data_IF_001668262377
#
_entry.id   IF_001668262377
#
_cell.length_a   1.000
_cell.length_b   1.000
_cell.length_c   1.000
_cell.angle_alpha   90.00
_cell.angle_beta   90.00
_cell.angle_gamma   90.00
#
_symmetry.space_group_name_H-M   'P 1'
#
loop_
_entity.id
_entity.type
_entity.pdbx_description
1 polymer ?
#
# COMPACT_ATOMS: atom_id res chain seq x y z
N UNK A 1 -37.52 6.47 5.59
CA UNK A 1 -37.00 6.73 6.67
C UNK A 1 -35.23 6.03 6.89
N UNK A 2 -35.32 4.89 6.21
CA UNK A 2 -34.34 4.13 5.34
C UNK A 2 -33.33 5.06 4.66
N UNK A 3 -33.45 5.51 3.96
CA UNK A 3 -32.96 6.67 2.89
C UNK A 3 -32.27 7.77 3.97
N UNK A 4 -33.06 8.51 4.59
CA UNK A 4 -32.95 9.63 5.42
C UNK A 4 -31.28 8.64 6.53
N UNK A 5 -31.82 8.00 6.97
CA UNK A 5 -31.12 7.78 7.94
C UNK A 5 -29.67 7.37 6.84
N UNK A 6 -29.64 6.60 5.77
CA UNK A 6 -28.62 5.99 4.83
C UNK A 6 -27.90 7.43 5.01
N UNK A 7 -28.29 8.36 4.28
CA UNK A 7 -27.68 9.86 4.14
C UNK A 7 -27.32 10.52 4.94
N UNK A 8 -27.86 10.40 6.19
CA UNK A 8 -27.11 10.62 7.38
C UNK A 8 -26.13 10.10 7.68
N UNK A 9 -25.86 8.55 7.42
CA UNK A 9 -24.69 8.05 7.81
C UNK A 9 -23.65 8.44 6.55
N UNK A 10 -23.80 8.60 5.72
CA UNK A 10 -23.36 9.42 4.70
C UNK A 10 -22.48 10.44 4.71
N UNK A 11 -22.88 11.15 5.73
CA UNK A 11 -22.29 12.72 5.83
C UNK A 11 -21.11 12.30 6.54
N UNK A 12 -20.06 13.41 6.52
CA UNK A 12 -18.70 13.66 8.00
C UNK A 12 -17.84 12.54 7.88
N UNK A 13 -17.69 12.17 8.67
CA UNK A 13 -16.64 10.69 8.86
C UNK A 13 -16.99 9.51 8.37
N UNK A 14 -18.50 9.29 8.35
CA UNK A 14 -19.00 7.97 7.41
C UNK A 14 -18.77 7.86 6.12
N UNK A 15 -18.96 9.35 5.77
CA UNK A 15 -19.09 9.66 4.19
C UNK A 15 -17.58 9.30 3.52
N UNK A 16 -16.78 10.02 3.87
CA UNK A 16 -15.25 9.79 4.71
C UNK A 16 -14.80 8.97 4.20
N UNK A 17 -15.24 7.70 5.13
CA UNK A 17 -14.78 6.60 5.32
C UNK A 17 -15.38 5.59 3.98
N UNK A 18 -16.48 5.50 3.66
CA UNK A 18 -16.76 5.33 2.42
C UNK A 18 -15.91 5.90 0.95
N UNK A 19 -16.02 7.03 0.95
CA UNK A 19 -15.05 7.14 -0.18
C UNK A 19 -13.45 7.16 -0.04
N UNK A 20 -13.04 6.62 0.88
CA UNK A 20 -11.55 6.61 1.72
C UNK A 20 -11.28 5.02 0.96
N UNK A 21 -12.66 4.39 1.09
CA UNK A 21 -12.61 2.86 0.68
C UNK A 21 -12.74 2.75 -1.05
N UNK A 22 -13.29 3.48 -1.48
CA UNK A 22 -13.26 3.54 -2.89
C UNK A 22 -11.96 4.12 -3.49
N UNK A 23 -11.19 5.01 -2.92
CA UNK A 23 -10.07 5.94 -3.55
C UNK A 23 -8.66 4.73 -3.03
N UNK A 24 -8.62 4.58 -2.12
CA UNK A 24 -7.61 3.37 -1.64
C UNK A 24 -7.83 2.54 -2.43
N UNK A 25 -8.81 1.75 -3.07
CA UNK A 25 -9.19 0.53 -3.46
C UNK A 25 -8.62 0.83 -4.87
N UNK A 26 -8.66 1.93 -5.42
CA UNK A 26 -8.14 2.07 -7.25
C UNK A 26 -7.05 2.51 -7.44
N UNK A 27 -6.21 2.36 -8.28
CA UNK A 27 -4.58 2.64 -8.46
C UNK A 27 -4.83 4.12 -9.14
N UNK A 28 -5.76 4.69 -9.22
CA UNK A 28 -5.75 5.95 -9.51
C UNK A 28 -6.39 7.00 -8.48
N UNK A 29 -6.13 7.83 -8.18
CA UNK A 29 -6.68 8.75 -7.08
C UNK A 29 -6.84 10.51 -7.70
N UNK A 30 -7.96 10.44 -8.31
CA UNK A 30 -8.62 11.83 -8.65
C UNK A 30 -8.80 12.87 -7.31
N UNK A 31 -8.30 14.11 -7.99
CA UNK A 31 -8.60 15.11 -6.73
C UNK A 31 -9.89 15.21 -5.69
N UNK A 32 -10.80 14.57 -6.23
CA UNK A 32 -11.93 14.45 -5.42
C UNK A 32 -11.61 13.58 -4.61
N UNK A 33 -10.22 12.62 -4.24
CA UNK A 33 -10.27 11.94 -3.01
C UNK A 33 -9.53 12.49 -2.28
N UNK A 34 -8.58 13.82 -2.31
CA UNK A 34 -8.19 14.54 -1.57
C UNK A 34 -9.12 14.74 0.45
N UNK A 35 -9.92 14.83 -0.07
CA UNK A 35 -10.83 14.91 1.53
C UNK A 35 -10.27 13.78 2.36
N UNK A 36 -10.93 13.05 1.53
CA UNK A 36 -10.96 11.31 2.18
C UNK A 36 -9.93 11.12 2.34
N UNK A 37 -8.74 11.17 1.83
CA UNK A 37 -7.47 10.20 1.72
C UNK A 37 -6.78 11.30 2.87
N UNK A 38 -7.09 12.89 2.61
CA UNK A 38 -6.55 13.36 3.64
C UNK A 38 -7.18 13.02 5.06
N UNK A 39 -8.47 12.69 5.52
CA UNK A 39 -8.95 12.43 6.60
C UNK A 39 -7.78 10.91 7.36
N UNK A 40 -8.24 9.85 6.44
CA UNK A 40 -7.51 8.75 6.35
C UNK A 40 -6.10 8.85 7.12
N UNK A 41 -4.94 9.58 6.38
CA UNK A 41 -4.08 9.23 5.78
C UNK A 41 -3.74 10.93 7.60
N UNK A 42 -4.28 11.30 8.24
CA UNK A 42 -4.62 12.07 9.74
C UNK A 42 -4.34 11.19 10.90
N UNK A 43 -5.20 9.81 10.39
CA UNK A 43 -4.85 8.85 11.63
C UNK A 43 -3.54 8.71 11.91
N UNK A 44 -2.42 8.86 12.99
CA UNK A 44 -1.44 8.34 13.08
C UNK A 44 -1.22 8.57 14.80
N UNK A 45 -0.98 7.58 15.13
CA UNK A 45 -0.78 7.13 16.43
C UNK A 45 0.93 6.64 16.63
N UNK A 46 1.59 7.06 17.67
CA UNK A 46 3.20 6.52 18.11
C UNK A 46 3.46 5.05 17.85
N UNK A 47 2.59 4.19 17.88
CA UNK A 47 2.81 2.70 17.72
C UNK A 47 2.00 2.51 16.35
N UNK A 48 2.68 1.46 15.22
CA UNK A 48 2.10 1.32 14.19
C UNK A 48 1.35 0.27 14.45
N UNK A 49 0.94 -0.25 14.83
CA UNK A 49 0.02 -1.36 15.34
C UNK A 49 -1.75 -0.44 15.86
N UNK A 50 -1.50 0.74 16.45
CA UNK A 50 -2.42 1.34 16.89
C UNK A 50 -3.41 2.25 15.88
N UNK A 51 -2.05 2.42 14.73
CA UNK A 51 -2.44 3.05 13.63
C UNK A 51 -3.37 2.24 12.62
N UNK A 52 -2.61 1.25 12.48
CA UNK A 52 -3.48 0.36 11.63
C UNK A 52 -4.95 -0.31 12.15
N UNK A 53 -5.33 0.01 13.75
CA UNK A 53 -6.33 -0.71 13.99
C UNK A 53 -7.48 0.72 14.16
N UNK A 54 -7.12 1.86 14.33
CA UNK A 54 -7.64 3.38 14.13
C UNK A 54 -7.96 3.56 12.42
N UNK A 55 -7.01 2.94 12.19
CA UNK A 55 -7.44 3.36 10.12
C UNK A 55 -8.31 1.80 9.50
N UNK A 56 -8.54 1.26 10.43
CA UNK A 56 -9.17 0.37 9.95
C UNK A 56 -10.50 0.69 10.63
N UNK A 57 -10.69 0.95 11.79
CA UNK A 57 -12.17 1.45 12.61
C UNK A 57 -12.81 2.21 11.70
N UNK A 58 -11.74 3.39 11.41
CA UNK A 58 -12.31 4.51 10.72
C UNK A 58 -13.17 3.82 8.85
N UNK A 59 -12.36 2.80 8.42
CA UNK A 59 -12.76 2.48 7.25
C UNK A 59 -14.36 1.76 7.34
N UNK A 60 -14.26 0.88 8.30
CA UNK A 60 -15.95 0.04 8.81
C UNK A 60 -16.42 1.08 9.50
N UNK A 61 -16.80 2.49 9.53
CA UNK A 61 -17.58 3.11 10.00
C UNK A 61 -18.41 3.27 8.17
N UNK A 62 -18.31 3.01 6.89
CA UNK A 62 -18.58 2.89 6.06
C UNK A 62 -19.61 1.60 5.95
N UNK A 63 -20.99 1.96 5.81
CA UNK A 63 -21.93 0.49 5.94
C UNK A 63 -22.06 -0.32 5.03
N UNK A 64 -21.60 0.15 3.94
CA UNK A 64 -20.97 -0.93 3.33
C UNK A 64 -20.08 -2.51 3.41
N UNK A 65 -19.72 -1.65 4.85
CA UNK A 65 -18.08 -2.30 5.34
C UNK A 65 -18.74 -3.85 5.76
N UNK A 66 -19.87 -3.85 5.93
CA UNK A 66 -20.18 -5.61 6.00
C UNK A 66 -20.71 -6.43 5.39
N UNK A 67 -20.22 -6.14 3.98
CA UNK A 67 -20.95 -6.79 2.48
C UNK A 67 -19.98 -7.69 2.55
N UNK A 68 -20.14 -9.25 1.75
CA UNK A 68 -19.27 -10.02 1.70
C UNK A 68 -17.83 -9.42 0.77
N UNK A 69 -16.73 -9.84 1.57
CA UNK A 69 -15.32 -9.53 1.24
C UNK A 69 -15.01 -7.72 1.26
N UNK A 70 -15.96 -7.30 2.00
CA UNK A 70 -15.20 -5.71 2.48
C UNK A 70 -14.56 -6.13 3.62
N UNK A 71 -14.61 -7.15 4.49
CA UNK A 71 -13.88 -7.36 5.68
C UNK A 71 -12.76 -7.77 5.42
N UNK A 72 -11.59 -8.27 4.22
CA UNK A 72 -11.09 -8.43 3.92
C UNK A 72 -9.68 -7.10 3.28
N UNK A 73 -10.94 -7.25 2.45
CA UNK A 73 -10.45 -5.27 1.74
C UNK A 73 -10.14 -4.23 2.65
N UNK A 74 -10.93 -4.11 3.89
CA UNK A 74 -10.61 -2.74 4.92
C UNK A 74 -9.42 -3.62 5.51
N UNK A 75 -9.32 -4.98 5.73
CA UNK A 75 -8.23 -5.06 6.85
C UNK A 75 -6.65 -4.93 5.63
N UNK A 76 -6.57 -5.38 4.37
CA UNK A 76 -6.09 -4.98 3.49
C UNK A 76 -5.45 -3.62 3.14
N UNK A 77 -6.54 -3.14 3.34
CA UNK A 77 -6.47 -0.78 2.82
C UNK A 77 -5.47 -0.64 4.21
N UNK A 78 -6.20 -1.47 5.31
CA UNK A 78 -5.77 -0.74 6.60
C UNK A 78 -3.92 -0.48 6.94
N UNK A 79 -3.80 -1.84 6.69
CA UNK A 79 -2.26 -3.15 6.19
C UNK A 79 -1.33 -2.53 5.30
N UNK A 80 -2.11 -1.89 4.14
CA UNK A 80 -0.91 -1.11 2.96
C UNK A 80 -1.64 -0.51 2.25
N UNK A 81 -3.05 0.29 2.49
CA UNK A 81 -3.09 1.34 1.78
C UNK A 81 -1.97 2.32 2.01
N UNK A 82 -1.25 2.69 0.40
CA UNK A 82 -0.88 3.62 0.38
C UNK A 82 0.78 3.25 0.13
N UNK A 83 0.81 1.97 0.91
CA UNK A 83 2.45 1.36 0.38
C UNK A 83 2.40 0.26 -0.41
N UNK A 84 1.35 0.24 -0.88
CA UNK A 84 1.15 -1.21 -2.05
C UNK A 84 1.54 -1.06 -3.42
N UNK A 85 1.48 0.44 -3.43
CA UNK A 85 2.08 1.08 -5.03
C UNK A 85 3.81 0.85 -5.31
N UNK A 86 4.11 0.91 -6.66
CA UNK A 86 5.43 1.21 -7.23
C UNK A 86 6.35 1.60 -6.39
N UNK A 87 6.32 2.79 -6.14
CA UNK A 87 7.10 3.65 -5.45
C UNK A 87 7.14 3.30 -4.09
N UNK A 88 6.23 2.94 -3.94
CA UNK A 88 6.24 2.68 -1.69
C UNK A 88 6.96 1.13 -1.98
N UNK A 89 6.70 0.39 -2.74
CA UNK A 89 7.47 -0.81 -2.73
C UNK A 89 8.89 -0.82 -3.02
N UNK A 90 9.04 0.13 -4.30
CA UNK A 90 10.52 0.23 -4.42
C UNK A 90 11.06 0.24 -3.02
N UNK A 91 11.11 1.95 -1.96
CA UNK A 91 11.16 2.06 -0.98
C UNK A 91 11.54 1.01 0.35
N UNK A 92 10.19 0.79 0.37
CA UNK A 92 10.37 0.11 1.53
C UNK A 92 10.45 -1.37 1.57
N UNK A 93 10.87 -2.62 0.53
CA UNK A 93 11.47 -3.43 -0.04
C UNK A 93 12.89 -3.21 -0.99
N UNK A 94 13.54 -2.32 -0.39
CA UNK A 94 14.82 -1.90 -0.99
C UNK A 94 15.82 -2.77 0.39
N UNK A 95 16.66 -3.02 0.02
CA UNK A 95 18.08 -3.30 1.21
C UNK A 95 19.54 -3.15 0.54
N UNK A 96 20.45 -3.42 1.25
CA UNK A 96 21.74 -3.47 1.07
C UNK A 96 22.43 -4.54 0.67
N UNK A 97 23.17 -4.72 -0.55
CA UNK A 97 24.10 -5.72 -0.71
C UNK A 97 25.54 -5.18 0.04
N UNK A 98 26.53 -5.67 0.55
CA UNK A 98 27.94 -5.88 0.34
C UNK A 98 28.17 -6.53 -0.87
N UNK A 99 29.25 -5.63 -1.43
CA UNK A 99 29.59 -6.69 -2.45
C UNK A 99 31.26 -6.07 -2.32
N UNK A 100 32.31 -6.71 -3.15
CA UNK A 100 33.75 -7.02 -3.48
C UNK A 100 33.85 -7.01 -4.89
N UNK A 101 34.57 -5.76 -5.43
CA UNK A 101 35.16 -5.73 -6.53
C UNK A 101 36.38 -5.56 -6.32
N UNK A 102 37.19 -6.60 -7.58
CA UNK A 102 38.54 -6.45 -7.22
C UNK A 102 39.05 -6.27 -8.50
N UNK A 103 40.06 -5.69 -8.54
CA UNK A 103 40.79 -5.50 -9.53
C UNK A 103 42.38 -5.63 -9.68
N UNK A 104 42.94 -5.23 -10.62
CA UNK A 104 44.20 -5.70 -10.47
C UNK A 104 45.07 -7.03 -11.26
N UNK A 105 46.29 -7.12 -11.17
CA UNK A 105 46.34 -8.50 -12.43
C UNK A 105 46.24 -9.94 -11.72
N UNK A 106 46.09 -10.03 -10.20
CA UNK A 106 45.65 -11.11 -9.57
C UNK A 106 44.99 -11.25 -8.89
N UNK A 107 43.63 -9.71 -9.24
CA UNK A 107 42.36 -9.41 -8.26
C UNK A 107 42.46 -9.22 -7.02
N UNK A 108 44.55 -8.67 -6.85
CA UNK A 108 44.79 -8.33 -5.55
C UNK A 108 43.96 -7.26 -4.81
N UNK A 109 43.44 -6.09 -5.41
CA UNK A 109 43.11 -4.74 -5.18
C UNK A 109 41.25 -5.23 -5.05
N UNK A 110 40.98 -5.78 -3.76
CA UNK A 110 39.55 -5.54 -3.57
C UNK A 110 38.85 -4.42 -2.81
N UNK A 111 37.89 -3.95 -3.36
CA UNK A 111 37.03 -3.01 -2.60
C UNK A 111 35.67 -3.14 -2.17
N UNK A 112 35.05 -2.95 -0.73
CA UNK A 112 33.82 -3.11 -0.87
C UNK A 112 33.28 -2.03 -1.75
N UNK A 113 31.84 -2.50 -1.91
CA UNK A 113 31.00 -1.57 -2.60
C UNK A 113 29.87 -2.21 -1.98
N UNK A 114 28.67 -1.26 -2.13
CA UNK A 114 27.45 -1.58 -1.68
C UNK A 114 26.77 -1.01 -3.05
N UNK A 115 25.35 -2.19 -3.23
CA UNK A 115 24.31 -1.57 -3.58
C UNK A 115 23.24 -1.63 -3.49
N UNK A 116 22.50 -1.17 -3.51
CA UNK A 116 20.71 -1.27 -3.69
C UNK A 116 20.14 -2.31 -4.30
N UNK A 117 19.39 -3.03 -3.61
CA UNK A 117 18.46 -3.72 -4.33
C UNK A 117 17.08 -3.61 -3.66
N UNK A 118 15.96 -4.65 -4.42
CA UNK A 118 14.65 -4.35 -4.23
C UNK A 118 14.03 -5.81 -4.66
N UNK A 119 13.49 -6.30 -3.24
CA UNK A 119 13.13 -7.43 -2.89
C UNK A 119 11.21 -7.62 -3.92
N UNK A 120 12.09 -8.77 -5.07
CA UNK A 120 10.81 -9.30 -5.43
C UNK A 120 9.75 -9.91 -5.19
N UNK A 121 9.43 -10.14 -3.99
CA UNK A 121 8.23 -10.69 -3.01
C UNK A 121 7.32 -9.43 -2.23
N UNK A 122 5.86 -9.33 -2.73
CA UNK A 122 5.59 -8.00 -1.90
C UNK A 122 5.24 -8.05 -0.50
N UNK A 123 5.19 -7.52 -0.14
CA UNK A 123 4.73 -7.56 2.05
C UNK A 123 3.23 -8.59 1.81
N UNK A 124 2.95 -9.57 2.82
CA UNK A 124 1.80 -10.50 2.91
C UNK A 124 0.70 -9.16 2.95
N UNK A 125 0.83 -7.85 3.37
CA UNK A 125 -0.45 -7.20 3.67
C UNK A 125 -0.91 -6.35 1.89
N UNK A 126 0.28 -6.53 0.99
CA UNK A 126 0.07 -5.83 0.00
C UNK A 126 -0.68 -7.45 -1.08
N UNK A 127 -0.66 -8.59 -0.86
CA UNK A 127 -1.16 -9.78 -0.86
C UNK A 127 -2.27 -10.03 -1.02
N UNK A 128 -2.76 -9.78 0.22
CA UNK A 128 -4.20 -9.51 0.28
C UNK A 128 -5.13 -8.14 -0.90
N UNK A 129 -4.31 -7.41 -0.68
CA UNK A 129 -4.78 -5.98 -0.97
C UNK A 129 -4.96 -6.44 -3.12
N UNK A 130 -3.58 -6.81 -3.83
CA UNK A 130 -3.88 -7.47 -4.77
C UNK A 130 -4.40 -8.22 -5.33
N UNK A 131 -5.03 -9.47 -4.41
CA UNK A 131 -5.69 -10.89 -5.25
C UNK A 131 -7.06 -9.79 -4.76
N UNK A 132 -7.65 -9.23 -3.92
CA UNK A 132 -8.87 -8.93 -3.89
C UNK A 132 -9.96 -8.45 -5.21
N UNK A 133 -10.74 -8.87 -5.28
CA UNK A 133 -11.91 -8.66 -6.25
C UNK A 133 -11.98 -6.99 -6.56
N UNK A 134 -12.10 -6.14 -5.32
CA UNK A 134 -12.55 -5.23 -5.02
C UNK A 134 -11.36 -4.06 -5.58
N UNK A 135 -10.67 -4.68 -6.00
CA UNK A 135 -8.98 -3.42 -6.21
C UNK A 135 -9.09 -3.85 -7.37
N UNK A 136 -8.14 -2.97 -8.28
CA UNK A 136 -7.46 -2.84 -9.95
C UNK A 136 -5.57 -3.23 -9.89
N UNK A 137 -5.15 -2.83 -8.46
CA UNK A 137 -3.73 -2.09 -8.33
C UNK A 137 -3.18 -3.45 -8.91
N UNK A 138 -3.50 -4.96 -8.29
CA UNK A 138 -2.50 -6.22 -9.51
C UNK A 138 -2.20 -5.92 -10.59
N UNK A 139 -3.17 -5.53 -11.35
CA UNK A 139 -3.03 -4.99 -12.93
C UNK A 139 -2.31 -3.95 -12.80
N UNK A 140 -1.71 -3.42 -12.16
CA UNK A 140 -1.01 -1.99 -12.71
C UNK A 140 0.02 -2.15 -12.44
N UNK A 141 0.35 -2.77 -11.15
CA UNK A 141 1.68 -3.33 -10.26
C UNK A 141 2.65 -4.48 -10.66
N UNK A 142 3.48 -4.61 -11.26
CA UNK A 142 4.47 -5.63 -11.26
C UNK A 142 6.18 -5.71 -11.01
N UNK A 143 6.39 -6.52 -10.50
CA UNK A 143 8.02 -6.71 -10.44
C UNK A 143 8.52 -7.05 -11.56
N UNK A 144 10.12 -6.02 -12.35
CA UNK A 144 10.39 -6.27 -13.55
C UNK A 144 11.78 -6.72 -13.17
N UNK A 145 12.25 -7.58 -13.70
CA UNK A 145 13.45 -7.96 -13.38
C UNK A 145 13.85 -8.90 -12.25
N UNK A 146 15.19 -8.78 -11.93
CA UNK A 146 15.34 -9.47 -10.88
C UNK A 146 16.22 -9.06 -9.62
N UNK A 147 16.25 -8.90 -8.53
CA UNK A 147 16.88 -8.16 -7.66
C UNK A 147 18.71 -7.49 -7.51
N UNK A 148 18.69 -9.16 -8.34
CA UNK A 148 20.41 -8.92 -8.94
C UNK A 148 20.61 -8.29 -10.05
N UNK A 149 19.85 -7.95 -10.95
CA UNK A 149 20.40 -6.98 -12.35
C UNK A 149 19.27 -5.87 -11.74
N UNK A 150 19.26 -5.24 -10.90
CA UNK A 150 18.33 -4.25 -10.79
C UNK A 150 16.36 -4.41 -10.81
N UNK A 151 16.19 -4.94 -10.62
CA UNK A 151 14.97 -5.69 -10.89
C UNK A 151 14.01 -4.10 -9.97
N UNK A 152 12.98 -4.18 -9.75
CA UNK A 152 12.01 -3.17 -9.41
C UNK A 152 10.85 -3.13 -9.52
N UNK A 153 10.01 -2.69 -8.66
CA UNK A 153 7.98 -3.04 -9.14
C UNK A 153 8.04 -1.69 -9.75
N UNK A 154 7.15 -2.14 -10.72
CA UNK A 154 6.52 -0.73 -12.04
C UNK A 154 4.99 -0.91 -11.83
N UNK A 155 4.22 0.19 -12.24
CA UNK A 155 3.41 0.41 -12.54
C UNK A 155 2.70 1.79 -12.16
N UNK A 156 1.21 1.67 -11.88
CA UNK A 156 0.65 3.16 -11.71
C UNK A 156 0.11 2.76 -10.15
#
# INVERSE_FOLDING_TARGET
>A
KLKETANQELTGDTRLACEAVLCLSSGTRPGECAPSLNRYFSIHHKKLGDTIRARRDFLRMCPASDEEGMGGLIDALANGAGRCDAKSLNKDLSYVVKTFKCTGYRGENCREETEVRIKNTPPSYCRAYFGHAWTDVDQHIRYQGTPEKGGRWVGH
#
